data_IF_797302174927
#
_entry.id   IF_797302174927
#
_cell.length_a   1.000
_cell.length_b   1.000
_cell.length_c   1.000
_cell.angle_alpha   90.00
_cell.angle_beta   90.00
_cell.angle_gamma   90.00
#
_symmetry.space_group_name_H-M   'P 1'
#
loop_
_entity.id
_entity.type
_entity.pdbx_description
1 polymer ?
#
# COMPACT_ATOMS: atom_id res chain seq x y z
N UNK A 1 10.84 17.29 11.47
CA UNK A 1 11.03 16.24 11.14
C UNK A 1 10.93 16.22 9.85
N UNK A 2 12.37 15.33 9.06
CA UNK A 2 12.20 15.73 7.95
C UNK A 2 11.63 14.74 7.17
N UNK A 3 10.95 15.74 6.00
CA UNK A 3 9.56 15.39 5.45
C UNK A 3 10.41 15.30 3.90
N UNK A 4 10.01 13.58 3.41
CA UNK A 4 10.39 13.42 2.02
C UNK A 4 9.44 13.02 1.41
N UNK A 5 8.94 13.88 -0.03
CA UNK A 5 8.11 12.99 -0.89
C UNK A 5 8.49 12.95 -1.94
N UNK A 6 7.89 11.67 -2.44
CA UNK A 6 7.79 11.01 -3.91
C UNK A 6 6.47 11.66 -4.74
N UNK A 7 6.98 12.51 -6.04
CA UNK A 7 5.86 13.06 -7.21
C UNK A 7 6.27 11.91 -7.78
N UNK A 8 4.64 11.16 -8.01
CA UNK A 8 5.10 10.12 -9.15
C UNK A 8 3.85 10.94 -10.24
N UNK A 9 4.90 10.75 -11.39
CA UNK A 9 3.97 11.27 -12.66
C UNK A 9 3.55 10.13 -13.37
N UNK A 10 2.44 9.87 -13.74
CA UNK A 10 1.48 9.12 -14.40
C UNK A 10 0.98 9.77 -15.75
N UNK A 11 1.26 9.59 -17.09
CA UNK A 11 0.69 10.71 -18.16
C UNK A 11 0.20 11.99 -17.60
N UNK A 12 -1.17 12.17 -17.56
CA UNK A 12 -1.63 13.26 -16.90
C UNK A 12 -2.00 13.76 -15.45
N UNK A 13 -1.20 13.07 -14.72
CA UNK A 13 -1.46 12.88 -12.87
C UNK A 13 -0.26 12.83 -12.30
N UNK A 14 -0.38 13.67 -11.23
CA UNK A 14 0.60 14.09 -10.22
C UNK A 14 0.24 13.63 -9.05
N UNK A 15 0.95 12.56 -8.26
CA UNK A 15 0.67 11.73 -7.20
C UNK A 15 1.93 12.27 -5.90
N UNK A 16 1.49 12.57 -4.91
CA UNK A 16 2.39 13.07 -4.14
C UNK A 16 2.44 12.14 -2.77
N UNK A 17 3.00 11.17 -2.56
CA UNK A 17 3.49 10.26 -1.21
C UNK A 17 4.79 11.05 -0.20
N UNK A 18 3.93 11.78 0.61
CA UNK A 18 4.97 11.91 2.01
C UNK A 18 5.25 10.93 3.24
N UNK A 19 6.60 11.23 3.55
CA UNK A 19 7.34 9.88 3.99
C UNK A 19 8.17 10.99 5.08
N UNK A 20 7.78 10.08 6.26
CA UNK A 20 8.60 10.65 7.29
C UNK A 20 9.55 10.03 7.64
N UNK A 21 10.63 10.34 7.49
CA UNK A 21 12.20 9.44 7.99
C UNK A 21 12.45 10.16 9.04
N UNK A 22 13.00 9.31 9.58
CA UNK A 22 13.75 10.05 11.33
C UNK A 22 15.20 8.92 11.81
N UNK A 23 16.07 10.10 11.95
CA UNK A 23 17.14 9.39 12.82
C UNK A 23 17.77 8.18 12.05
N UNK A 24 18.07 6.68 12.21
CA UNK A 24 18.84 5.90 11.17
C UNK A 24 17.82 5.40 9.74
N UNK A 25 16.44 5.72 9.94
CA UNK A 25 16.12 5.77 8.76
C UNK A 25 16.36 6.67 7.58
N UNK A 26 16.81 7.98 7.88
CA UNK A 26 17.44 8.94 7.02
C UNK A 26 18.43 8.54 6.15
N UNK A 27 19.48 7.50 7.24
CA UNK A 27 21.03 7.32 6.73
C UNK A 27 20.88 6.07 5.98
N UNK A 28 19.69 5.27 6.28
CA UNK A 28 19.18 3.94 5.83
C UNK A 28 17.88 3.42 5.55
N UNK A 29 17.31 4.27 4.75
CA UNK A 29 16.30 4.43 3.97
C UNK A 29 15.52 3.13 3.26
N UNK A 30 16.50 2.11 3.08
CA UNK A 30 16.43 1.36 2.68
C UNK A 30 15.75 0.19 4.07
N UNK A 31 16.17 0.65 5.02
CA UNK A 31 15.10 -0.64 6.23
C UNK A 31 14.00 -0.14 6.61
N UNK A 32 13.46 1.66 6.16
CA UNK A 32 12.60 1.89 6.00
C UNK A 32 11.57 1.45 5.35
N UNK A 33 12.02 0.94 4.01
CA UNK A 33 11.49 0.42 2.87
C UNK A 33 11.00 -0.85 2.78
N UNK A 34 11.99 -1.99 3.50
CA UNK A 34 12.25 -3.21 4.03
C UNK A 34 11.11 -3.95 4.76
N UNK A 35 10.20 -2.57 5.40
CA UNK A 35 8.65 -3.49 6.51
C UNK A 35 7.58 -3.18 5.67
N UNK A 36 7.18 -4.40 5.64
CA UNK A 36 6.28 -4.87 4.92
C UNK A 36 4.79 -4.06 5.12
N UNK A 37 4.87 -3.35 6.22
CA UNK A 37 3.78 -2.41 7.05
C UNK A 37 3.74 -0.90 5.86
N UNK A 38 5.16 -0.99 5.82
CA UNK A 38 5.47 0.53 4.83
C UNK A 38 5.19 0.79 3.45
N UNK A 39 5.61 -1.00 2.91
CA UNK A 39 5.19 -0.91 1.47
C UNK A 39 3.51 -1.01 1.43
N UNK A 40 2.91 -1.71 2.36
CA UNK A 40 1.39 -1.95 2.50
C UNK A 40 0.83 -0.50 2.38
N UNK A 41 1.05 0.47 2.90
CA UNK A 41 1.09 1.37 2.93
C UNK A 41 1.13 2.65 2.15
N UNK A 42 2.08 2.28 1.79
CA UNK A 42 2.49 3.03 0.62
C UNK A 42 1.56 2.66 -0.95
N UNK A 43 1.62 1.38 -1.02
CA UNK A 43 0.71 0.82 -1.97
C UNK A 43 -1.29 1.22 -2.15
N UNK A 44 -1.30 1.46 -0.42
CA UNK A 44 -2.99 1.61 0.19
C UNK A 44 -2.65 3.26 -0.37
N UNK A 45 -1.80 3.86 -0.40
CA UNK A 45 -2.17 5.76 -0.41
C UNK A 45 -2.18 5.39 -1.85
N UNK A 46 -1.38 4.89 -2.81
CA UNK A 46 -1.54 4.62 -4.27
C UNK A 46 -2.87 4.73 -5.00
N UNK A 47 -3.68 3.40 -4.46
CA UNK A 47 -4.23 2.53 -4.58
C UNK A 47 -6.04 3.90 -4.36
N UNK A 48 -5.65 4.15 -3.19
CA UNK A 48 -6.60 5.95 -2.68
C UNK A 48 -6.65 7.09 -3.72
N UNK A 49 -5.27 7.33 -4.26
CA UNK A 49 -5.04 8.35 -5.52
C UNK A 49 -5.01 7.79 -6.81
N UNK A 50 -6.34 6.54 -6.97
CA UNK A 50 -6.42 5.96 -8.23
C UNK A 50 -5.43 4.89 -8.73
N UNK A 51 -4.43 4.84 -8.23
CA UNK A 51 -3.68 3.83 -8.78
C UNK A 51 -4.01 2.30 -8.11
N UNK A 52 -4.59 1.36 -8.86
CA UNK A 52 -5.40 0.57 -8.70
C UNK A 52 -4.58 -0.84 -8.75
N UNK A 53 -3.42 -0.83 -10.04
CA UNK A 53 -3.05 -2.10 -10.32
C UNK A 53 -1.63 -1.90 -10.73
N UNK A 54 -0.89 -1.31 -10.09
CA UNK A 54 0.28 -0.99 -9.71
C UNK A 54 1.42 -2.69 -9.79
N UNK A 55 2.19 -3.19 -10.16
CA UNK A 55 2.53 -4.36 -10.60
C UNK A 55 3.76 -4.05 -9.69
N UNK A 56 4.10 -5.26 -9.09
CA UNK A 56 5.32 -5.45 -7.82
C UNK A 56 6.64 -4.90 -8.42
N UNK A 57 6.73 -5.02 -9.81
CA UNK A 57 8.03 -4.74 -10.28
C UNK A 57 8.47 -3.40 -10.47
N UNK A 58 6.92 -2.76 -10.49
CA UNK A 58 6.78 -1.25 -10.79
C UNK A 58 7.28 -0.41 -9.32
N UNK A 59 6.20 -1.03 -8.79
CA UNK A 59 6.77 -0.51 -7.10
C UNK A 59 7.67 -0.97 -6.73
N UNK A 60 8.54 -2.20 -6.53
CA UNK A 60 9.93 -2.19 -6.38
C UNK A 60 10.44 -0.77 -7.13
N UNK A 61 10.78 -1.18 -8.59
CA UNK A 61 11.60 -0.21 -8.97
C UNK A 61 11.20 1.52 -8.68
N UNK A 62 10.10 1.93 -8.40
CA UNK A 62 9.69 3.28 -7.41
C UNK A 62 10.33 3.44 -6.22
N UNK A 63 10.34 2.31 -5.89
CA UNK A 63 11.13 2.35 -3.93
C UNK A 63 12.39 2.40 -4.02
N UNK A 64 13.05 2.07 -5.45
CA UNK A 64 14.54 1.77 -5.65
C UNK A 64 14.56 3.06 -5.64
N UNK A 65 13.83 3.70 -6.99
CA UNK A 65 14.69 5.23 -7.13
C UNK A 65 14.21 6.19 -6.03
N UNK A 66 13.38 6.08 -5.16
CA UNK A 66 12.98 7.03 -4.43
C UNK A 66 14.43 7.01 -3.06
N UNK A 67 14.28 5.60 -2.95
CA UNK A 67 15.79 5.24 -1.88
C UNK A 67 17.00 5.99 -2.51
N UNK A 68 17.28 5.64 -3.66
CA UNK A 68 18.57 6.56 -4.63
C UNK A 68 18.37 7.90 -4.02
N UNK A 69 17.33 8.73 -4.43
CA UNK A 69 16.55 9.85 -4.28
C UNK A 69 17.25 10.56 -2.97
N UNK A 70 16.81 9.74 -1.70
CA UNK A 70 17.21 9.92 -0.43
C UNK A 70 18.35 10.16 -0.18
N UNK A 71 19.36 8.98 -0.36
CA UNK A 71 20.40 8.83 -0.21
C UNK A 71 21.45 9.85 -0.61
N UNK A 72 20.98 10.54 -1.86
CA UNK A 72 21.81 11.73 -2.51
C UNK A 72 21.04 13.16 -1.52
N UNK A 73 20.03 12.70 -0.91
CA UNK A 73 19.92 13.69 -0.25
C UNK A 73 18.96 14.58 -0.59
N UNK A 74 17.77 14.51 -1.28
CA UNK A 74 16.98 14.79 -1.95
C UNK A 74 15.69 14.56 -0.82
N UNK A 75 14.57 15.68 -0.81
CA UNK A 75 13.60 15.58 -0.03
C UNK A 75 12.32 15.47 -1.29
N UNK A 76 12.49 16.20 -2.14
CA UNK A 76 11.52 15.85 -3.39
C UNK A 76 12.21 15.46 -4.54
N UNK A 77 11.61 13.69 -5.10
CA UNK A 77 11.71 12.70 -5.81
C UNK A 77 10.81 12.90 -7.16
N UNK A 78 11.21 13.02 -8.51
CA UNK A 78 10.20 13.14 -9.39
C UNK A 78 10.13 11.99 -9.77
N UNK A 79 9.25 10.90 -9.44
CA UNK A 79 9.45 9.29 -10.53
C UNK A 79 8.58 9.45 -11.13
N UNK A 80 8.60 9.18 -12.53
CA UNK A 80 8.25 8.84 -13.74
C UNK A 80 7.22 7.48 -13.81
N UNK A 81 6.17 7.17 -13.10
CA UNK A 81 5.63 5.67 -13.73
C UNK A 81 4.73 5.66 -14.75
N UNK A 82 5.33 4.59 -15.77
CA UNK A 82 4.61 4.62 -16.79
C UNK A 82 3.90 3.65 -16.26
N UNK A 83 2.08 3.34 -15.76
CA UNK A 83 1.57 2.98 -15.59
C UNK A 83 0.41 2.27 -17.29
N UNK A 84 0.55 1.45 -17.43
CA UNK A 84 -0.55 1.13 -18.39
C UNK A 84 -2.11 2.00 -18.34
N UNK A 85 -2.82 1.82 -19.18
CA UNK A 85 -3.69 3.15 -19.07
C UNK A 85 -5.12 2.32 -18.29
N UNK A 86 -5.50 0.84 -18.42
CA UNK A 86 -6.06 -0.14 -17.66
C UNK A 86 -5.54 -0.16 -16.33
N UNK A 87 -4.45 0.16 -15.66
CA UNK A 87 -4.43 0.45 -14.15
C UNK A 87 -4.73 1.86 -13.27
N UNK A 88 -5.77 2.71 -14.44
CA UNK A 88 -6.06 3.60 -13.90
C UNK A 88 -7.34 3.78 -13.73
N UNK A 89 -7.97 2.78 -14.27
CA UNK A 89 -9.38 2.53 -13.98
C UNK A 89 -9.96 2.71 -12.30
N UNK A 90 -11.03 3.06 -12.07
CA UNK A 90 -11.39 2.91 -10.50
C UNK A 90 -11.84 1.20 -10.76
N UNK A 91 -12.31 0.77 -9.63
CA UNK A 91 -12.71 -1.01 -9.82
C UNK A 91 -14.40 -0.29 -10.20
N UNK A 92 -14.79 -1.22 -11.10
CA UNK A 92 -16.27 -1.17 -11.35
C UNK A 92 -16.97 -0.99 -9.84
N UNK A 93 -17.47 0.32 -9.16
CA UNK A 93 -18.82 -0.05 -8.25
C UNK A 93 -19.36 -0.21 -8.49
N UNK A 94 -20.15 -1.32 -8.53
CA UNK A 94 -21.31 -2.11 -8.58
C UNK A 94 -22.32 -0.67 -8.17
N UNK A 95 -22.52 -0.59 -9.02
CA UNK A 95 -23.82 0.55 -8.33
C UNK A 95 -24.90 -0.52 -8.39
N UNK A 96 -25.27 -0.08 -7.23
CA UNK A 96 -26.82 -1.24 -6.82
C UNK A 96 -27.23 0.04 -7.84
N UNK A 97 -28.36 -0.21 -8.28
CA UNK A 97 -29.48 1.06 -8.53
C UNK A 97 -30.31 0.98 -7.30
N UNK A 98 -30.58 2.05 -6.25
CA UNK A 98 -30.87 2.10 -5.42
C UNK A 98 -32.37 2.89 -6.11
N UNK A 99 -33.42 1.49 -6.83
CA UNK A 99 -34.53 1.12 -6.05
C UNK A 99 -34.45 1.10 -4.49
N UNK A 100 -34.31 2.32 -3.92
CA UNK A 100 -34.62 2.89 -2.25
C UNK A 100 -34.57 2.26 -1.36
N UNK A 101 -33.98 2.75 -0.08
CA UNK A 101 -33.08 2.32 0.71
C UNK A 101 -32.96 1.17 1.89
N UNK A 102 -32.05 0.18 1.89
CA UNK A 102 -32.04 -0.44 3.14
C UNK A 102 -30.73 -1.59 2.59
N UNK A 103 -29.89 -0.69 3.46
CA UNK A 103 -28.97 -0.84 4.57
C UNK A 103 -27.60 -1.47 3.51
N UNK A 104 -26.31 -1.92 4.51
CA UNK A 104 -25.42 -2.31 3.99
C UNK A 104 -24.19 -1.17 3.02
N UNK A 105 -23.19 -0.50 4.07
CA UNK A 105 -21.80 -1.77 4.59
C UNK A 105 -21.22 -0.85 5.98
N UNK A 106 -21.38 -1.25 6.36
CA UNK A 106 -19.88 -1.27 7.76
C UNK A 106 -19.33 -2.45 7.30
N UNK A 107 -17.91 -1.91 7.35
CA UNK A 107 -16.96 -2.89 7.22
C UNK A 107 -15.77 -2.48 7.97
N UNK A 108 -15.47 -3.10 9.62
CA UNK A 108 -14.68 -2.95 10.17
C UNK A 108 -13.82 -4.45 10.05
N UNK A 109 -12.52 -4.13 10.12
CA UNK A 109 -11.14 -4.71 9.90
C UNK A 109 -11.60 -6.19 10.73
N UNK A 110 -11.25 -7.30 11.57
CA UNK A 110 -11.44 -8.52 12.03
C UNK A 110 -10.04 -8.91 12.07
N UNK A 111 -9.51 -9.41 12.78
CA UNK A 111 -8.14 -9.70 13.98
C UNK A 111 -7.77 -11.34 13.23
N UNK A 112 -6.99 -11.38 13.39
CA UNK A 112 -5.76 -12.86 13.08
C UNK A 112 -5.90 -14.19 13.64
N UNK A 113 -6.09 -15.24 13.32
CA UNK A 113 -6.57 -16.74 13.01
C UNK A 113 -5.95 -16.86 14.53
N UNK A 114 -6.88 -17.86 15.21
CA UNK A 114 -6.57 -18.79 15.78
C UNK A 114 -6.72 -19.99 15.62
N UNK A 115 -5.66 -21.00 15.90
CA UNK A 115 -5.52 -22.37 15.57
C UNK A 115 -6.34 -22.91 16.73
N UNK A 116 -7.20 -23.69 16.67
CA UNK A 116 -7.62 -24.46 17.92
C UNK A 116 -7.60 -25.90 17.35
N UNK A 117 -6.62 -26.66 17.70
CA UNK A 117 -6.12 -27.87 17.15
C UNK A 117 -7.48 -29.16 18.16
N UNK A 118 -7.67 -29.99 17.03
CA UNK A 118 -8.78 -31.25 17.77
C UNK A 118 -7.78 -31.83 18.16
N UNK A 119 -8.37 -32.61 19.53
CA UNK A 119 -7.52 -33.94 20.06
C UNK A 119 -9.05 -34.83 20.19
N UNK A 120 -9.24 -35.87 19.76
CA UNK A 120 -10.13 -36.87 20.08
C UNK A 120 -9.24 -38.05 21.06
N UNK A 121 -9.94 -38.12 21.90
CA UNK A 121 -9.16 -39.34 22.54
C UNK A 121 -10.36 -40.56 23.45
N UNK A 122 -11.18 -41.22 22.71
CA UNK A 122 -11.78 -42.33 23.49
C UNK A 122 -10.82 -43.38 24.41
N UNK A 123 -11.05 -43.48 25.62
CA UNK A 123 -11.45 -44.78 26.32
C UNK A 123 -12.33 -44.38 27.60
N UNK A 124 -12.57 -45.32 27.76
CA UNK A 124 -13.09 -46.37 28.43
C UNK A 124 -12.59 -47.28 29.99
N UNK A 125 -13.32 -46.99 30.83
CA UNK A 125 -13.26 -48.24 32.06
C UNK A 125 -12.25 -48.10 33.02
N UNK A 126 -12.81 -48.06 34.51
CA UNK A 126 -12.63 -48.87 35.49
C UNK A 126 -13.66 -48.17 36.22
#
# INVERSE_FOLDING_TARGET
>A
MPEYVAVIKITHQEIRLPVTLTGTHEDYPEDYFRLEKHQSLLRQCLQEQGIYQIEDAQFKKLIDEWIGDIKEGRKYSAIALDLPPDAMTPPPTPIPPNSKPSDIFNYTPKSSPSISYESDTNQAEF
#
